data_IF_782333475588
#
_entry.id   IF_782333475588
#
_cell.length_a   1.000
_cell.length_b   1.000
_cell.length_c   1.000
_cell.angle_alpha   90.00
_cell.angle_beta   90.00
_cell.angle_gamma   90.00
#
_symmetry.space_group_name_H-M   'P 1'
#
loop_
_entity.id
_entity.type
_entity.pdbx_description
1 polymer ?
#
# COMPACT_ATOMS: atom_id res chain seq x y z
N UNK A 1 -56.34 -24.79 7.87
CA UNK A 1 -55.73 -22.91 7.73
C UNK A 1 -54.42 -23.63 7.12
N UNK A 2 -53.81 -22.68 5.96
CA UNK A 2 -52.44 -23.20 5.45
C UNK A 2 -51.48 -22.12 5.96
N UNK A 3 -50.46 -22.21 7.04
CA UNK A 3 -49.64 -21.69 7.41
C UNK A 3 -48.62 -21.03 6.06
N UNK A 4 -48.47 -20.05 5.75
CA UNK A 4 -47.47 -20.01 4.53
C UNK A 4 -46.01 -19.16 5.44
N UNK A 5 -45.45 -20.18 5.61
CA UNK A 5 -44.16 -19.39 5.80
C UNK A 5 -43.63 -18.72 5.17
N UNK A 6 -43.72 -17.43 5.04
CA UNK A 6 -42.95 -16.78 3.92
C UNK A 6 -41.41 -16.32 4.37
N UNK A 7 -39.96 -17.32 3.70
CA UNK A 7 -38.82 -17.67 4.49
C UNK A 7 -38.14 -15.80 3.63
N UNK A 8 -37.91 -15.18 4.67
CA UNK A 8 -37.18 -13.38 4.19
C UNK A 8 -35.97 -14.08 4.54
N UNK A 9 -35.57 -14.63 3.21
CA UNK A 9 -34.20 -14.62 2.90
C UNK A 9 -33.23 -13.28 2.79
N UNK A 10 -32.80 -12.58 3.99
CA UNK A 10 -32.03 -11.46 4.03
C UNK A 10 -30.66 -11.94 3.61
N UNK A 11 -30.89 -11.59 2.53
CA UNK A 11 -29.46 -11.75 1.03
C UNK A 11 -29.09 -10.21 2.13
N UNK A 12 -27.38 -10.52 2.89
CA UNK A 12 -27.19 -9.62 3.18
C UNK A 12 -26.07 -9.21 1.65
N UNK A 13 -26.57 -8.03 1.03
CA UNK A 13 -25.49 -7.94 -0.10
C UNK A 13 -24.64 -7.10 0.96
N UNK A 14 -23.28 -8.17 0.63
CA UNK A 14 -21.93 -7.34 0.69
C UNK A 14 -21.56 -6.57 -0.09
N UNK A 15 -21.65 -5.11 0.92
CA UNK A 15 -21.02 -4.09 -0.18
C UNK A 15 -19.63 -3.99 -0.20
N UNK A 16 -19.06 -5.04 -1.29
CA UNK A 16 -17.52 -4.62 -1.30
C UNK A 16 -17.00 -3.80 -1.98
N UNK A 17 -17.34 -2.84 -1.84
CA UNK A 17 -16.75 -1.41 -3.22
C UNK A 17 -15.59 -1.95 -3.15
N UNK A 18 -14.90 -2.56 -4.28
CA UNK A 18 -13.87 -2.94 -4.91
C UNK A 18 -13.10 -1.49 -4.95
N UNK A 19 -12.46 -1.11 -4.12
CA UNK A 19 -11.47 0.30 -4.81
C UNK A 19 -10.65 0.04 -5.58
N UNK A 20 -10.87 0.75 -6.69
CA UNK A 20 -9.82 0.47 -8.22
C UNK A 20 -9.40 2.39 -8.16
N UNK A 21 -7.86 1.34 -8.07
CA UNK A 21 -6.72 2.96 -8.08
C UNK A 21 -7.34 3.64 -9.39
N UNK A 22 -8.17 3.42 -10.33
CA UNK A 22 -8.04 3.93 -11.53
C UNK A 22 -9.41 5.28 -11.14
N UNK A 23 -10.34 4.90 -9.94
CA UNK A 23 -11.03 5.76 -9.48
C UNK A 23 -10.50 7.50 -9.44
N UNK A 24 -9.21 7.10 -8.75
CA UNK A 24 -8.49 8.12 -8.46
C UNK A 24 -7.41 9.17 -9.76
N UNK A 25 -7.66 8.72 -11.00
CA UNK A 25 -7.56 9.42 -11.62
C UNK A 25 -7.68 10.96 -12.27
N UNK A 26 -8.09 11.62 -11.97
CA UNK A 26 -8.91 12.53 -12.21
C UNK A 26 -8.22 13.68 -10.34
N UNK A 27 -7.85 13.06 -9.64
CA UNK A 27 -7.64 13.65 -8.16
C UNK A 27 -5.85 13.86 -8.27
N UNK A 28 -6.03 14.89 -7.57
CA UNK A 28 -4.85 16.12 -7.58
C UNK A 28 -4.08 16.10 -6.30
N UNK A 29 -2.68 16.65 -6.13
CA UNK A 29 -1.93 16.91 -6.40
C UNK A 29 -1.53 15.01 -7.43
N UNK A 30 -0.96 15.23 -8.63
CA UNK A 30 -0.85 13.87 -9.34
C UNK A 30 0.72 13.04 -8.49
N UNK A 31 0.62 11.92 -8.22
CA UNK A 31 1.39 11.34 -7.32
C UNK A 31 2.49 10.47 -8.09
N UNK A 32 3.87 10.92 -8.13
CA UNK A 32 4.74 10.14 -8.69
C UNK A 32 5.76 9.63 -8.04
N UNK A 33 6.35 7.99 -8.15
CA UNK A 33 6.52 7.68 -6.76
C UNK A 33 8.20 7.87 -7.02
N UNK A 34 8.69 7.60 -7.46
CA UNK A 34 9.92 8.11 -8.12
C UNK A 34 10.22 10.07 -8.13
N UNK A 35 9.73 10.66 -7.98
CA UNK A 35 9.42 12.06 -7.38
C UNK A 35 9.46 12.37 -5.93
N UNK A 36 8.40 11.36 -5.55
CA UNK A 36 8.11 11.45 -4.10
C UNK A 36 9.05 10.75 -3.49
N UNK A 37 9.88 10.06 -3.72
CA UNK A 37 10.69 9.32 -2.60
C UNK A 37 11.85 9.47 -3.42
N UNK A 38 12.38 10.25 -3.76
CA UNK A 38 13.84 10.69 -4.19
C UNK A 38 13.95 11.52 -3.44
N UNK A 39 15.04 11.30 -2.53
CA UNK A 39 15.74 11.92 -1.36
C UNK A 39 15.05 11.11 -0.22
N UNK A 40 15.23 12.16 1.10
CA UNK A 40 14.61 11.85 2.56
C UNK A 40 13.31 11.96 2.63
N UNK A 41 12.33 10.70 3.11
CA UNK A 41 11.09 11.19 3.26
C UNK A 41 10.80 9.99 5.10
N UNK A 42 9.89 10.61 5.51
CA UNK A 42 9.48 9.55 6.76
C UNK A 42 7.72 9.54 6.76
N UNK A 43 7.46 8.65 7.61
CA UNK A 43 6.10 7.95 7.35
C UNK A 43 6.05 7.05 9.10
N UNK A 44 4.92 7.25 9.24
CA UNK A 44 4.50 6.64 10.42
C UNK A 44 3.29 5.72 9.97
N UNK A 45 3.19 4.48 11.09
CA UNK A 45 2.56 3.25 10.45
C UNK A 45 1.99 2.66 11.82
N UNK A 46 0.72 1.92 11.56
CA UNK A 46 0.15 1.04 12.63
C UNK A 46 -0.24 -0.77 11.96
N UNK A 47 -0.36 -1.31 12.38
CA UNK A 47 -0.25 -3.02 12.22
C UNK A 47 -1.82 -3.27 13.05
N UNK A 48 -2.82 -3.27 12.68
CA UNK A 48 -4.60 -4.11 13.51
C UNK A 48 -4.51 -4.72 12.86
N UNK A 49 -5.43 -6.19 14.06
CA UNK A 49 -5.81 -7.35 13.70
C UNK A 49 -7.01 -7.08 13.11
N UNK A 50 -7.81 -8.51 12.46
CA UNK A 50 -8.64 -8.22 12.04
C UNK A 50 -10.19 -7.70 12.61
N UNK A 51 -9.64 -7.62 14.06
CA UNK A 51 -10.75 -7.07 15.23
C UNK A 51 -10.61 -5.73 15.14
N UNK A 52 -9.86 -4.93 14.66
CA UNK A 52 -8.95 -3.44 15.10
C UNK A 52 -8.51 -2.95 15.90
N UNK A 53 -8.12 -4.52 16.76
CA UNK A 53 -6.95 -4.19 18.57
C UNK A 53 -5.60 -3.58 17.65
N UNK A 54 -5.26 -2.62 17.93
CA UNK A 54 -3.65 -1.95 18.02
C UNK A 54 -2.64 -2.68 18.44
N UNK A 55 -1.81 -3.74 17.43
CA UNK A 55 -1.21 -4.65 17.75
C UNK A 55 0.90 -4.16 17.80
N UNK A 56 0.74 -3.16 16.81
CA UNK A 56 2.52 -2.15 16.91
C UNK A 56 2.17 -0.76 16.14
N UNK A 57 2.58 -0.31 16.38
CA UNK A 57 3.15 1.26 15.70
C UNK A 57 4.67 1.19 15.40
N UNK A 58 5.24 1.92 14.39
CA UNK A 58 6.33 2.43 14.15
C UNK A 58 6.40 3.79 13.43
N UNK A 59 7.56 4.15 13.37
CA UNK A 59 8.28 5.38 12.43
C UNK A 59 9.65 4.54 11.74
N UNK A 60 9.10 5.15 10.29
CA UNK A 60 10.52 4.80 9.46
C UNK A 60 11.10 5.86 8.81
N UNK A 61 12.25 6.09 8.30
CA UNK A 61 13.22 7.13 8.01
C UNK A 61 13.17 6.22 6.40
N UNK A 62 12.98 6.99 5.50
CA UNK A 62 13.26 6.30 3.89
C UNK A 62 14.23 7.19 3.52
N UNK A 63 15.22 6.61 2.93
CA UNK A 63 16.14 7.01 1.56
C UNK A 63 15.84 6.47 0.31
N UNK A 64 15.36 7.47 -0.44
CA UNK A 64 15.19 7.37 -2.11
C UNK A 64 16.68 7.62 -3.02
N UNK A 65 16.59 6.47 -4.13
CA UNK A 65 17.83 7.29 -4.75
C UNK A 65 17.44 6.81 -6.06
N UNK A 66 17.38 7.67 -6.61
CA UNK A 66 16.85 7.50 -8.16
C UNK A 66 18.22 7.23 -9.18
N UNK A 67 18.67 6.09 -9.91
CA UNK A 67 19.32 5.80 -10.47
C UNK A 67 18.80 5.27 -11.94
N UNK A 68 18.71 5.86 -13.22
CA UNK A 68 18.07 5.90 -14.72
C UNK A 68 16.50 5.41 -14.27
N UNK A 69 16.25 4.45 -14.41
CA UNK A 69 14.52 3.46 -14.01
C UNK A 69 14.43 2.81 -12.53
N UNK A 70 15.51 3.10 -12.12
CA UNK A 70 15.52 2.16 -11.07
C UNK A 70 14.80 3.03 -9.64
N UNK A 71 14.62 3.03 -8.52
CA UNK A 71 14.08 3.99 -7.24
C UNK A 71 14.64 2.58 -6.70
N UNK A 72 15.76 3.00 -5.49
CA UNK A 72 15.62 2.00 -4.51
C UNK A 72 15.29 2.67 -2.90
N UNK A 73 15.20 2.13 -2.01
CA UNK A 73 14.59 2.73 -0.86
C UNK A 73 14.87 1.98 -0.07
N UNK A 74 15.66 2.62 1.06
CA UNK A 74 16.68 2.63 2.01
C UNK A 74 15.60 2.45 3.65
N UNK A 75 14.90 1.68 3.72
CA UNK A 75 13.42 2.18 4.98
C UNK A 75 14.47 1.47 6.48
N UNK A 76 14.53 2.34 7.36
CA UNK A 76 14.87 2.25 8.88
C UNK A 76 13.62 2.10 9.77
N UNK A 77 13.23 0.79 9.97
CA UNK A 77 11.99 1.05 11.02
C UNK A 77 12.45 0.98 12.39
N UNK A 78 11.90 1.61 13.35
CA UNK A 78 11.75 1.68 14.92
C UNK A 78 10.32 1.34 15.49
N UNK A 79 9.95 0.27 16.01
CA UNK A 79 8.76 0.21 16.16
C UNK A 79 8.37 0.51 17.96
N UNK A 80 7.49 0.68 18.42
CA UNK A 80 6.94 0.98 19.74
C UNK A 80 7.73 0.42 20.88
N UNK A 81 8.06 -0.67 20.36
CA UNK A 81 8.49 -1.79 21.39
C UNK A 81 10.13 -1.73 21.53
N UNK A 82 10.74 -0.99 20.80
CA UNK A 82 12.19 -0.29 20.74
C UNK A 82 13.09 -1.33 19.98
N UNK A 83 12.04 -2.44 19.18
CA UNK A 83 12.88 -3.09 17.94
C UNK A 83 13.38 -2.00 17.13
N UNK A 84 14.38 -2.59 16.02
CA UNK A 84 14.66 -2.03 14.66
C UNK A 84 14.94 -3.06 13.61
N UNK A 85 14.41 -2.87 12.71
CA UNK A 85 14.49 -3.34 11.46
C UNK A 85 14.86 -2.54 10.19
N UNK A 86 15.25 -2.55 8.91
CA UNK A 86 15.65 -2.63 7.95
C UNK A 86 15.42 -2.97 6.69
N UNK A 87 14.46 -2.51 5.67
CA UNK A 87 14.30 -2.96 4.58
C UNK A 87 14.48 -2.43 3.27
N UNK A 88 15.45 -2.77 2.15
CA UNK A 88 15.55 -2.58 1.00
C UNK A 88 14.85 -2.47 -0.32
N UNK A 89 14.09 -1.58 -0.50
CA UNK A 89 13.25 -1.80 -2.24
C UNK A 89 14.36 -1.77 -3.63
N UNK A 90 13.78 -2.36 -4.60
CA UNK A 90 14.14 -1.87 -5.39
C UNK A 90 13.44 -1.84 -6.54
N UNK A 91 13.00 -0.95 -7.10
CA UNK A 91 11.22 -0.61 -7.46
C UNK A 91 12.04 -0.15 -8.92
N UNK A 92 12.06 -0.91 -10.09
CA UNK A 92 11.39 -0.21 -11.43
C UNK A 92 10.54 0.18 -12.35
N UNK A 93 10.97 1.12 -13.12
CA UNK A 93 9.58 2.03 -13.35
C UNK A 93 9.84 1.72 -14.94
N UNK A 94 8.63 1.42 -14.79
CA UNK A 94 8.18 0.36 -16.18
C UNK A 94 7.46 0.93 -17.86
N UNK A 95 7.35 2.42 -17.00
CA UNK A 95 5.92 3.40 -17.95
C UNK A 95 4.91 3.38 -18.11
N UNK A 96 3.58 4.39 -18.28
CA UNK A 96 2.46 3.90 -18.32
C UNK A 96 2.20 4.01 -16.68
N UNK A 97 2.70 4.80 -16.16
CA UNK A 97 2.62 4.63 -14.30
C UNK A 97 2.79 3.11 -13.53
N UNK A 98 3.30 2.40 -14.33
CA UNK A 98 3.40 0.91 -13.70
C UNK A 98 5.18 0.95 -12.92
N UNK A 99 5.11 -0.11 -12.04
CA UNK A 99 6.03 -0.31 -11.37
C UNK A 99 5.99 -1.58 -11.06
N UNK A 100 7.62 -2.26 -11.21
CA UNK A 100 7.94 -3.74 -10.32
C UNK A 100 9.12 -3.39 -9.49
N UNK A 101 8.97 -4.42 -8.00
CA UNK A 101 9.47 -3.89 -6.69
C UNK A 101 9.81 -5.48 -6.31
N UNK A 102 11.08 -5.60 -5.89
CA UNK A 102 11.63 -6.46 -5.30
C UNK A 102 12.15 -5.86 -3.86
N UNK A 103 12.23 -6.75 -2.83
CA UNK A 103 12.80 -6.81 -1.44
C UNK A 103 13.44 -8.07 -1.27
N UNK A 104 14.28 -8.24 -0.09
CA UNK A 104 14.42 -9.25 0.71
C UNK A 104 13.75 -10.37 1.67
N UNK A 105 12.76 -9.63 1.91
CA UNK A 105 11.22 -10.05 2.61
C UNK A 105 10.12 -9.89 2.02
N UNK A 106 10.37 -10.34 0.64
CA UNK A 106 9.37 -10.30 -0.55
C UNK A 106 9.47 -11.59 -1.18
N UNK A 107 8.59 -12.67 -1.74
CA UNK A 107 8.84 -13.51 -2.39
C UNK A 107 8.22 -13.27 -3.36
N UNK A 108 9.06 -13.05 -4.86
CA UNK A 108 8.62 -13.29 -6.06
C UNK A 108 8.86 -11.54 -6.39
N UNK A 109 8.05 -10.71 -6.89
CA UNK A 109 7.77 -9.16 -7.61
C UNK A 109 6.97 -9.04 -6.70
N UNK A 110 6.86 -7.82 -6.65
CA UNK A 110 5.89 -6.71 -6.01
C UNK A 110 5.41 -5.98 -7.61
N UNK A 111 3.92 -5.74 -7.99
CA UNK A 111 4.04 -4.84 -9.12
C UNK A 111 3.18 -3.67 -8.74
N UNK A 112 3.13 -2.28 -8.86
CA UNK A 112 2.26 -1.36 -8.68
C UNK A 112 1.73 -0.35 -9.97
N UNK A 113 0.50 0.42 -9.92
CA UNK A 113 0.00 1.04 -10.96
C UNK A 113 -0.21 2.76 -10.31
N UNK A 114 0.19 3.53 -10.47
CA UNK A 114 -0.42 4.85 -9.96
C UNK A 114 -1.58 5.48 -11.36
N UNK A 115 -2.70 6.13 -10.64
CA UNK A 115 -3.46 6.64 -10.95
C UNK A 115 -3.84 8.05 -10.15
N UNK A 116 -3.70 9.34 -10.58
CA UNK A 116 -3.60 10.36 -10.18
C UNK A 116 -3.09 10.96 -8.79
N UNK A 117 -3.75 10.56 -8.09
CA UNK A 117 -3.00 10.85 -6.83
C UNK A 117 -2.77 9.23 -5.64
N UNK A 118 -3.00 8.59 -6.05
CA UNK A 118 -3.18 7.12 -5.34
C UNK A 118 -2.12 5.97 -6.67
N UNK A 119 -1.69 4.72 -5.50
CA UNK A 119 -0.56 4.10 -6.04
C UNK A 119 -1.39 2.47 -5.48
N UNK A 120 -1.38 1.80 -6.30
CA UNK A 120 -2.09 0.48 -6.25
C UNK A 120 -0.71 -0.54 -6.24
#
# INVERSE_FOLDING_TARGET
MRLLFLLLTLTLLSCASDMKVKNFENETPKFVLEDYFDGKTKAWGMFHDRFGNLKRSFKVDITGTLDNDTLTLDEKFIYNDGEKESRIWSIKILGDNKYSGTADDVIGKATGISSGNALN
#
